data_IF_589748259414
#
_entry.id   IF_589748259414
#
_cell.length_a   1.000
_cell.length_b   1.000
_cell.length_c   1.000
_cell.angle_alpha   90.00
_cell.angle_beta   90.00
_cell.angle_gamma   90.00
#
_symmetry.space_group_name_H-M   'P 1'
#
loop_
_entity.id
_entity.type
_entity.pdbx_description
1 polymer ?
#
# COMPACT_ATOMS: atom_id res chain seq x y z
N UNK A 1 5.29 10.29 2.59
CA UNK A 1 5.42 9.64 3.80
C UNK A 1 6.86 9.05 3.14
N UNK A 2 7.73 8.85 4.35
CA UNK A 2 9.05 8.05 4.35
C UNK A 2 8.94 6.78 3.69
N UNK A 3 10.24 6.18 3.16
CA UNK A 3 10.14 4.41 2.59
C UNK A 3 10.10 3.85 4.23
N UNK A 4 10.40 3.98 5.21
CA UNK A 4 10.56 3.62 6.21
C UNK A 4 9.68 3.05 7.12
N UNK A 5 8.48 4.33 7.14
CA UNK A 5 6.95 4.40 7.86
C UNK A 5 5.99 3.34 6.71
N UNK A 6 6.84 3.51 5.50
CA UNK A 6 5.19 3.10 4.22
C UNK A 6 5.85 0.88 4.98
N UNK A 7 7.38 1.39 4.91
CA UNK A 7 7.84 -0.50 4.84
C UNK A 7 6.79 -0.53 6.64
N UNK A 8 7.23 -0.02 7.27
CA UNK A 8 6.69 -0.58 8.62
C UNK A 8 4.98 -0.98 8.68
N UNK A 9 4.52 0.40 7.91
CA UNK A 9 2.93 -0.05 8.09
C UNK A 9 2.78 -1.19 7.79
N UNK A 10 3.49 -1.31 6.25
CA UNK A 10 3.05 -2.44 5.33
C UNK A 10 3.06 -4.08 5.81
N UNK A 11 4.31 -4.30 7.05
CA UNK A 11 4.88 -5.15 7.45
C UNK A 11 3.95 -5.60 8.26
N UNK A 12 3.41 -4.39 9.84
CA UNK A 12 2.41 -4.66 10.18
C UNK A 12 1.18 -4.95 9.92
N UNK A 13 0.59 -4.70 9.04
CA UNK A 13 -0.63 -5.11 8.20
C UNK A 13 -0.47 -6.75 7.44
N UNK A 14 0.34 -6.61 6.91
CA UNK A 14 0.77 -8.01 6.30
C UNK A 14 0.71 -9.12 7.40
N UNK A 15 1.03 -8.91 8.51
CA UNK A 15 1.65 -10.12 9.87
C UNK A 15 0.18 -10.28 10.67
N UNK A 16 -0.57 -8.80 10.72
CA UNK A 16 -1.80 -8.71 11.12
C UNK A 16 -3.03 -9.12 9.90
N UNK A 17 -2.66 -9.46 9.15
CA UNK A 17 -3.63 -9.64 8.02
C UNK A 17 -4.53 -8.93 7.49
N UNK A 18 -4.36 -7.43 7.91
CA UNK A 18 -5.50 -6.47 8.08
C UNK A 18 -5.58 -5.76 6.55
N UNK A 19 -6.70 -4.93 6.53
CA UNK A 19 -7.10 -4.24 5.24
C UNK A 19 -6.09 -2.80 5.56
N UNK A 20 -5.75 -2.23 4.54
CA UNK A 20 -4.85 -0.47 4.52
C UNK A 20 -5.55 0.20 3.32
N UNK A 21 -6.00 1.13 3.73
CA UNK A 21 -5.84 2.18 3.14
C UNK A 21 -4.95 3.39 2.68
N UNK A 22 -4.60 3.38 1.64
CA UNK A 22 -3.34 4.37 1.28
C UNK A 22 -4.22 5.60 0.62
N UNK A 23 -4.30 6.73 1.71
CA UNK A 23 -5.09 7.97 1.17
C UNK A 23 -3.66 8.72 0.86
N UNK A 24 -3.59 9.62 -0.75
CA UNK A 24 -2.90 10.54 -1.40
C UNK A 24 -3.17 11.69 -1.15
N UNK A 25 -2.42 12.88 -1.31
CA UNK A 25 -2.54 14.19 -1.22
C UNK A 25 -3.90 14.54 -2.05
N UNK A 26 -4.31 13.78 -3.38
CA UNK A 26 -5.41 14.29 -4.51
C UNK A 26 -6.83 13.24 -3.66
N UNK A 27 -6.56 13.20 -2.29
CA UNK A 27 -7.65 11.71 -2.26
C UNK A 27 -8.22 10.85 -2.89
N UNK A 28 -7.46 10.19 -3.80
CA UNK A 28 -7.22 9.05 -3.87
C UNK A 28 -7.61 8.04 -3.11
N UNK A 29 -7.98 6.75 -3.03
CA UNK A 29 -7.84 5.43 -1.94
C UNK A 29 -7.13 4.68 -2.64
N UNK A 30 -6.25 3.68 -2.03
CA UNK A 30 -5.77 2.75 -2.40
C UNK A 30 -5.66 1.54 -1.55
N UNK A 31 -6.40 0.51 -1.89
CA UNK A 31 -6.78 -0.32 -0.80
C UNK A 31 -5.81 -1.46 -0.87
N UNK A 32 -5.26 -1.87 0.18
CA UNK A 32 -4.18 -3.56 0.10
C UNK A 32 -5.07 -4.70 1.42
N UNK A 33 -5.54 -5.35 1.03
CA UNK A 33 -5.98 -5.91 2.01
C UNK A 33 -5.22 -7.13 1.64
N UNK A 34 -4.42 -7.49 2.76
CA UNK A 34 -3.43 -8.57 3.27
C UNK A 34 -4.10 -9.83 3.76
N UNK A 35 -5.30 -10.05 4.27
CA UNK A 35 -6.06 -11.41 4.02
C UNK A 35 -6.68 -12.09 3.02
N UNK A 36 -6.45 -11.15 1.87
CA UNK A 36 -6.54 -11.66 0.26
C UNK A 36 -5.04 -11.89 0.17
N UNK A 37 -4.93 -13.82 -0.83
CA UNK A 37 -3.51 -13.56 -1.15
C UNK A 37 -2.74 -12.56 -2.15
N UNK A 38 -3.43 -12.08 -3.40
CA UNK A 38 -3.25 -11.17 -4.30
C UNK A 38 -2.37 -9.80 -3.93
N UNK A 39 -2.72 -9.66 -2.99
CA UNK A 39 -1.97 -8.80 -1.78
C UNK A 39 -0.72 -8.73 -1.35
N UNK A 40 -0.69 -9.72 -1.38
CA UNK A 40 0.88 -10.46 -0.34
C UNK A 40 1.88 -9.79 -0.87
N UNK A 41 2.27 -9.49 -2.02
CA UNK A 41 3.62 -8.94 -3.06
C UNK A 41 3.63 -7.54 -2.59
N UNK A 42 2.59 -6.63 -2.32
CA UNK A 42 2.83 -5.70 -2.22
C UNK A 42 3.82 -4.74 -1.26
N UNK A 43 4.81 -4.15 -1.93
CA UNK A 43 5.84 -3.72 -1.39
C UNK A 43 6.38 -2.51 -1.57
N UNK A 44 7.08 -1.87 -1.07
CA UNK A 44 7.70 -0.50 -1.04
C UNK A 44 9.18 -0.10 -1.53
N UNK A 45 9.79 0.65 -2.58
CA UNK A 45 11.14 0.71 -2.96
C UNK A 45 11.46 2.44 -2.37
N UNK A 46 12.62 2.92 -3.07
CA UNK A 46 12.96 4.49 -2.76
C UNK A 46 12.26 5.40 -3.27
N UNK A 47 10.82 5.19 -4.04
CA UNK A 47 10.28 6.11 -4.45
C UNK A 47 8.71 5.65 -4.87
N UNK A 48 8.11 4.76 -4.73
CA UNK A 48 6.83 4.24 -4.51
C UNK A 48 6.66 2.75 -3.95
N UNK A 49 5.05 2.89 -3.68
CA UNK A 49 4.89 1.67 -3.22
C UNK A 49 3.70 1.01 -4.14
N UNK A 50 4.54 -0.36 -4.83
CA UNK A 50 3.88 -1.13 -5.15
C UNK A 50 2.58 -1.73 -5.21
N UNK A 51 1.33 -2.16 -5.65
CA UNK A 51 0.07 -2.86 -5.13
C UNK A 51 -0.55 -3.17 -6.84
N UNK A 52 -0.40 -4.76 -6.62
CA UNK A 52 -0.63 -5.75 -7.40
C UNK A 52 -2.26 -5.04 -7.71
N UNK A 53 -2.52 -5.18 -8.83
CA UNK A 53 -4.05 -4.68 -9.76
C UNK A 53 -4.13 -6.09 -10.59
N UNK A 54 -4.96 -6.84 -9.74
CA UNK A 54 -5.59 -7.94 -11.17
C UNK A 54 -6.26 -7.58 -12.14
N UNK A 55 -7.07 -6.70 -12.07
CA UNK A 55 -8.54 -6.60 -12.91
C UNK A 55 -7.35 -5.78 -14.03
N UNK A 56 -6.50 -5.25 -14.07
CA UNK A 56 -5.89 -5.05 -14.81
C UNK A 56 -4.41 -5.50 -15.24
N UNK A 57 -4.18 -6.67 -14.50
CA UNK A 57 -2.87 -7.49 -14.31
C UNK A 57 -1.72 -6.42 -14.52
N UNK A 58 -1.49 -5.47 -13.52
CA UNK A 58 -0.49 -4.96 -13.79
C UNK A 58 -0.08 -4.42 -12.12
N UNK A 59 1.14 -3.44 -12.23
CA UNK A 59 1.20 -3.38 -10.80
C UNK A 59 0.37 -1.34 -10.84
N UNK A 60 -0.49 -1.09 -9.98
CA UNK A 60 -0.23 0.25 -9.16
C UNK A 60 0.72 1.34 -8.50
N UNK A 61 1.32 1.98 -9.19
CA UNK A 61 2.54 3.19 -8.49
C UNK A 61 2.09 3.70 -7.68
N UNK A 62 2.11 4.06 -6.25
CA UNK A 62 1.94 5.57 -5.41
C UNK A 62 3.20 5.99 -5.46
N UNK A 63 3.47 7.04 -5.57
CA UNK A 63 5.10 7.41 -5.27
C UNK A 63 4.48 8.30 -4.07
N UNK A 64 6.07 7.76 -3.01
CA UNK A 64 5.72 7.92 -1.51
C UNK A 64 5.72 9.22 -1.33
N UNK A 65 6.03 10.51 -1.89
CA UNK A 65 5.79 12.12 -1.73
C UNK A 65 4.10 12.44 -1.58
N UNK A 66 3.39 11.53 -2.28
CA UNK A 66 2.13 11.67 -2.78
C UNK A 66 1.29 11.02 -1.51
N UNK A 67 1.69 10.04 -1.11
CA UNK A 67 0.71 9.24 0.37
C UNK A 67 0.76 10.69 1.47
N UNK A 68 -0.48 10.69 1.88
CA UNK A 68 -0.44 11.42 2.55
C UNK A 68 -1.06 10.93 4.24
N UNK A 69 -1.80 10.01 4.16
CA UNK A 69 -1.94 8.94 5.72
C UNK A 69 -2.15 7.64 5.04
N UNK A 70 -1.89 6.89 5.53
CA UNK A 70 -2.37 5.06 5.90
C UNK A 70 -3.14 4.40 7.06
N UNK A 71 -4.59 4.27 6.37
CA UNK A 71 -5.53 3.81 7.42
C UNK A 71 -5.48 2.27 7.67
N UNK A 72 -5.77 1.44 9.06
CA UNK A 72 -6.31 0.58 9.04
C UNK A 72 -7.68 0.02 9.19
N UNK A 73 -7.93 -1.05 8.43
CA UNK A 73 -9.97 -1.51 8.68
C UNK A 73 -9.66 -2.78 9.97
#
# INVERSE_FOLDING_TARGET
>A
MTQGKVKQLLEFGRTLKEELVIVTKAQLRVFIDFSDEEYEDAHVDTHYLYVWNTDFNSWNLVPLEDIEFIEFY
#
